data_IF_760922840373
#
_entry.id   IF_760922840373
#
_cell.length_a   1.000
_cell.length_b   1.000
_cell.length_c   1.000
_cell.angle_alpha   90.00
_cell.angle_beta   90.00
_cell.angle_gamma   90.00
#
_symmetry.space_group_name_H-M   'P 1'
#
loop_
_entity.id
_entity.type
_entity.pdbx_description
1 polymer ?
#
# COMPACT_ATOMS: atom_id res chain seq x y z
N UNK A 1 -16.67 0.49 -5.52
CA UNK A 1 -15.89 1.78 -5.43
C UNK A 1 -16.31 3.19 -6.53
N UNK A 2 -15.73 2.67 -7.24
CA UNK A 2 -16.08 4.09 -8.57
C UNK A 2 -17.50 4.39 -8.48
N UNK A 3 -17.90 3.29 -8.87
CA UNK A 3 -19.54 3.17 -9.45
C UNK A 3 -20.24 3.63 -8.19
N UNK A 4 -20.03 3.92 -6.92
CA UNK A 4 -20.71 3.79 -5.70
C UNK A 4 -20.87 5.48 -5.88
N UNK A 5 -19.54 6.01 -6.41
CA UNK A 5 -19.56 7.61 -6.75
C UNK A 5 -20.16 7.56 -7.58
N UNK A 6 -20.39 7.14 -8.47
CA UNK A 6 -21.33 7.84 -9.65
C UNK A 6 -20.63 7.39 -11.42
N UNK A 7 -19.46 6.77 -10.77
CA UNK A 7 -18.58 6.85 -11.74
C UNK A 7 -18.75 5.31 -12.85
N UNK A 8 -18.67 5.32 -13.78
CA UNK A 8 -18.62 3.94 -14.83
C UNK A 8 -17.02 3.62 -15.84
N UNK A 9 -16.51 4.07 -15.48
CA UNK A 9 -15.31 4.43 -16.31
C UNK A 9 -14.26 3.55 -15.12
N UNK A 10 -13.32 3.29 -16.12
CA UNK A 10 -11.71 2.75 -15.61
C UNK A 10 -10.69 3.82 -15.69
N UNK A 11 -10.23 4.30 -14.66
CA UNK A 11 -8.99 5.44 -14.33
C UNK A 11 -8.21 5.06 -15.70
N UNK A 12 -7.91 6.06 -16.13
CA UNK A 12 -6.79 6.11 -17.21
C UNK A 12 -5.50 5.85 -16.53
N UNK A 13 -4.16 5.37 -17.27
CA UNK A 13 -2.87 5.67 -16.63
C UNK A 13 -2.03 6.60 -16.49
N UNK A 14 -1.72 7.62 -15.85
CA UNK A 14 -0.81 8.54 -15.84
C UNK A 14 0.24 8.31 -15.92
N UNK A 15 1.09 9.38 -16.58
CA UNK A 15 2.47 9.41 -16.89
C UNK A 15 3.60 8.23 -15.62
N UNK A 16 3.60 8.61 -14.74
CA UNK A 16 4.23 7.63 -13.85
C UNK A 16 3.09 6.17 -13.58
N UNK A 17 2.64 5.64 -14.08
CA UNK A 17 1.69 4.63 -14.03
C UNK A 17 0.62 5.27 -12.85
N UNK A 18 0.08 6.03 -12.10
CA UNK A 18 -0.72 6.01 -11.28
C UNK A 18 -1.83 6.45 -11.71
N UNK A 19 -3.12 5.58 -11.28
CA UNK A 19 -3.91 6.22 -11.68
C UNK A 19 -4.41 7.39 -12.03
N UNK A 20 -5.33 7.80 -13.33
CA UNK A 20 -5.80 9.35 -12.88
C UNK A 20 -7.19 9.00 -12.76
N UNK A 21 -7.48 9.44 -10.95
CA UNK A 21 -8.76 9.25 -10.97
C UNK A 21 -10.09 10.83 -11.67
N UNK A 22 -11.18 10.35 -11.56
CA UNK A 22 -11.80 11.67 -12.12
C UNK A 22 -12.04 13.41 -10.96
N UNK A 23 -12.33 13.80 -11.23
CA UNK A 23 -12.92 14.99 -10.52
C UNK A 23 -12.94 14.73 -9.28
N UNK A 24 -12.81 15.49 -8.41
CA UNK A 24 -13.36 15.79 -7.19
C UNK A 24 -13.17 14.17 -6.10
N UNK A 25 -12.77 13.39 -6.72
CA UNK A 25 -12.19 12.06 -6.01
C UNK A 25 -10.60 11.93 -6.22
N UNK A 26 -10.32 10.82 -4.63
CA UNK A 26 -9.13 10.24 -5.52
C UNK A 26 -9.42 8.61 -4.62
N UNK A 27 -7.89 7.97 -5.04
CA UNK A 27 -7.75 6.58 -4.75
C UNK A 27 -6.69 6.11 -4.62
N UNK A 28 -6.85 4.90 -4.60
CA UNK A 28 -5.85 4.12 -4.14
C UNK A 28 -6.25 2.73 -4.74
N UNK A 29 -4.74 2.01 -5.24
CA UNK A 29 -5.20 0.45 -5.45
C UNK A 29 -3.92 -0.11 -5.62
N UNK A 30 -4.35 -1.36 -5.02
CA UNK A 30 -3.23 -2.41 -4.46
C UNK A 30 -3.10 -3.69 -4.34
N UNK A 31 -2.27 -4.61 -4.50
CA UNK A 31 -2.70 -6.24 -4.70
C UNK A 31 -1.95 -6.86 -4.31
N UNK A 32 -1.56 -7.92 -3.97
CA UNK A 32 -1.00 -8.89 -3.53
C UNK A 32 -1.66 -10.41 -3.82
N UNK A 33 -0.67 -11.11 -4.38
CA UNK A 33 -0.94 -12.54 -4.37
C UNK A 33 -2.38 -12.79 -5.64
N UNK A 34 -3.52 -13.28 -4.86
CA UNK A 34 -4.79 -13.04 -5.40
C UNK A 34 -5.54 -12.31 -5.80
N UNK A 35 -5.35 -11.50 -4.65
CA UNK A 35 -6.27 -10.32 -3.99
C UNK A 35 -5.65 -8.96 -4.51
N UNK A 36 -6.61 -8.53 -4.56
CA UNK A 36 -6.80 -7.15 -5.80
C UNK A 36 -7.93 -5.86 -5.00
N UNK A 37 -7.65 -4.89 -4.11
CA UNK A 37 -8.13 -3.56 -3.43
C UNK A 37 -8.15 -2.33 -4.22
N UNK A 38 -9.73 -1.96 -4.38
CA UNK A 38 -9.60 -0.40 -4.54
C UNK A 38 -10.35 0.29 -3.55
N UNK A 39 -9.71 1.30 -3.26
CA UNK A 39 -10.69 2.73 -2.97
C UNK A 39 -10.53 3.81 -2.96
N UNK A 40 -11.61 4.55 -3.29
CA UNK A 40 -12.45 5.71 -3.42
C UNK A 40 -12.71 6.61 -2.32
N UNK A 41 -12.37 7.74 -2.31
CA UNK A 41 -12.25 9.02 -1.36
C UNK A 41 -12.64 10.24 -2.20
N UNK A 42 -13.41 11.12 -0.96
CA UNK A 42 -13.45 12.62 -1.44
C UNK A 42 -12.06 12.90 -0.42
N UNK A 43 -11.11 12.22 0.34
CA UNK A 43 -10.16 13.27 0.41
C UNK A 43 -8.77 11.97 0.03
N UNK A 44 -7.52 12.80 0.23
CA UNK A 44 -6.30 12.07 -0.88
C UNK A 44 -6.33 10.67 0.46
N UNK A 45 -5.80 9.69 -0.40
CA UNK A 45 -5.62 8.60 0.22
C UNK A 45 -4.85 7.21 -0.32
N UNK A 46 -3.83 6.64 0.25
CA UNK A 46 -3.31 5.58 -0.16
C UNK A 46 -3.50 4.38 0.72
N UNK A 47 -3.45 3.19 0.29
CA UNK A 47 -3.60 1.92 0.61
C UNK A 47 -2.55 1.15 0.02
N UNK A 48 -2.11 -0.15 0.80
CA UNK A 48 -1.06 -0.94 0.15
C UNK A 48 -1.42 -2.34 1.11
N UNK A 49 -1.57 -3.47 0.48
CA UNK A 49 -1.49 -4.74 1.16
C UNK A 49 -0.50 -5.53 0.65
N UNK A 50 0.10 -6.63 1.52
CA UNK A 50 1.26 -7.18 1.33
C UNK A 50 1.32 -8.67 2.20
N UNK A 51 1.77 -9.69 1.97
CA UNK A 51 1.84 -11.06 2.39
C UNK A 51 3.22 -10.75 3.05
N UNK A 52 2.40 -10.89 4.74
CA UNK A 52 3.55 -10.87 5.69
C UNK A 52 4.87 -11.66 5.45
N UNK A 53 5.66 -11.18 5.43
CA UNK A 53 7.18 -11.44 5.07
C UNK A 53 7.86 -12.18 5.73
N UNK A 54 8.44 -13.23 4.80
CA UNK A 54 9.19 -14.37 5.83
C UNK A 54 10.56 -14.00 6.55
N UNK A 55 10.98 -14.35 7.46
CA UNK A 55 12.15 -14.43 8.02
C UNK A 55 13.40 -13.86 7.25
N UNK A 56 13.29 -14.82 5.81
CA UNK A 56 14.46 -14.52 5.11
C UNK A 56 14.49 -13.17 4.48
N UNK A 57 13.13 -13.13 3.90
CA UNK A 57 13.13 -11.62 3.15
C UNK A 57 13.50 -10.23 3.84
N UNK A 58 12.47 -10.50 4.91
CA UNK A 58 12.74 -9.59 6.16
C UNK A 58 14.21 -9.00 6.69
N UNK A 59 14.94 -9.46 6.56
CA UNK A 59 16.58 -9.43 7.14
C UNK A 59 16.86 -8.76 5.64
N UNK A 60 16.90 -9.26 4.48
CA UNK A 60 17.21 -8.95 3.02
C UNK A 60 17.31 -7.53 2.90
N UNK A 61 15.75 -6.99 3.30
CA UNK A 61 15.08 -6.18 2.69
C UNK A 61 15.13 -5.37 3.63
N UNK A 62 15.79 -5.00 5.53
CA UNK A 62 16.17 -4.84 6.27
C UNK A 62 16.54 -3.00 6.28
N UNK A 63 17.75 -3.09 5.79
CA UNK A 63 18.84 -2.00 5.38
C UNK A 63 18.16 -0.95 4.14
N UNK A 64 17.41 -1.40 3.32
CA UNK A 64 17.15 -0.85 2.09
C UNK A 64 15.40 -0.56 2.38
N UNK A 65 14.95 -0.46 3.20
CA UNK A 65 13.32 -0.05 3.11
C UNK A 65 13.00 0.62 4.59
N UNK A 66 13.70 0.51 5.69
CA UNK A 66 14.04 1.44 6.55
C UNK A 66 15.28 2.18 7.53
N UNK A 67 15.13 2.91 7.66
CA UNK A 67 15.99 3.68 8.66
C UNK A 67 16.65 2.82 9.85
N UNK A 68 17.96 3.07 10.10
CA UNK A 68 18.06 2.54 11.92
C UNK A 68 17.69 3.63 12.99
N UNK A 69 16.41 3.98 13.04
CA UNK A 69 15.97 4.59 14.03
C UNK A 69 14.02 3.74 13.71
N UNK A 70 13.96 3.26 12.43
CA UNK A 70 13.32 2.73 12.51
C UNK A 70 12.77 1.31 12.95
N UNK A 71 14.37 0.79 12.68
CA UNK A 71 14.56 -0.66 13.28
C UNK A 71 14.60 -0.86 14.45
N UNK A 72 15.11 0.60 15.34
CA UNK A 72 14.98 0.45 17.21
C UNK A 72 13.21 0.37 17.25
N UNK A 73 12.62 0.87 16.67
CA UNK A 73 10.91 1.07 16.79
C UNK A 73 10.47 -0.01 16.89
N UNK A 74 10.66 -0.56 15.71
CA UNK A 74 10.26 -2.12 15.26
C UNK A 74 10.98 -3.02 16.34
N UNK A 75 11.91 -3.01 16.70
CA UNK A 75 11.97 -3.91 17.58
C UNK A 75 11.69 -3.81 18.94
N UNK A 76 10.87 -2.72 19.38
CA UNK A 76 10.38 -2.04 20.66
C UNK A 76 9.13 -2.30 20.28
N UNK A 77 8.28 -2.44 19.03
CA UNK A 77 6.50 -2.49 18.93
C UNK A 77 6.29 -3.92 19.82
N UNK A 78 6.88 -4.94 19.99
CA UNK A 78 6.23 -6.07 20.44
C UNK A 78 5.42 -7.29 19.31
N UNK A 79 5.56 -6.93 18.50
CA UNK A 79 5.10 -7.87 17.36
C UNK A 79 6.82 -8.35 16.70
N UNK A 80 6.37 -9.77 16.68
CA UNK A 80 7.54 -10.33 15.44
C UNK A 80 8.82 -9.73 14.49
N UNK A 81 9.58 -9.47 14.37
CA UNK A 81 10.08 -8.45 13.10
C UNK A 81 9.32 -8.71 11.37
N UNK A 82 9.48 -9.73 11.70
CA UNK A 82 9.25 -9.83 9.82
C UNK A 82 7.89 -9.47 9.55
N UNK A 83 6.67 -9.58 11.07
CA UNK A 83 5.10 -9.39 10.56
C UNK A 83 5.12 -7.53 10.92
N UNK A 84 6.12 -7.03 12.03
CA UNK A 84 6.30 -5.40 12.07
C UNK A 84 6.71 -4.86 11.04
N UNK A 85 7.58 -5.48 10.13
CA UNK A 85 8.55 -5.28 9.22
C UNK A 85 6.88 -5.36 7.48
N UNK A 86 6.95 -5.98 7.60
CA UNK A 86 5.52 -5.77 6.34
C UNK A 86 4.53 -5.00 6.50
#
# INVERSE_FOLDING_TARGET
ALREYGYKCVPAIGELRQPVWPAEVYGSISHCGTTALAVVSRQPIGIDIEEIFSVQTARELTDNIITPAEHERLADCGLAFSLALT
#
